data_IF_594128331696
#
_entry.id   IF_594128331696
#
_cell.length_a   1.000
_cell.length_b   1.000
_cell.length_c   1.000
_cell.angle_alpha   90.00
_cell.angle_beta   90.00
_cell.angle_gamma   90.00
#
_symmetry.space_group_name_H-M   'P 1'
#
loop_
_entity.id
_entity.type
_entity.pdbx_description
1 polymer ?
#
# COMPACT_ATOMS: atom_id res chain seq x y z
N UNK A 1 18.52 19.26 4.71
CA UNK A 1 17.67 18.65 5.69
C UNK A 1 17.57 17.09 4.85
N UNK A 2 17.78 15.92 5.56
CA UNK A 2 17.47 14.42 5.09
C UNK A 2 16.42 14.18 5.68
N UNK A 3 15.48 13.77 4.28
CA UNK A 3 13.66 13.70 5.24
C UNK A 3 13.70 11.79 4.96
N UNK A 4 13.44 11.43 5.78
CA UNK A 4 12.86 9.74 5.98
C UNK A 4 11.61 10.09 6.12
N UNK A 5 10.99 8.90 5.79
CA UNK A 5 9.51 8.25 5.81
C UNK A 5 9.33 7.17 5.46
N UNK A 6 7.95 6.92 6.46
CA UNK A 6 7.59 5.78 7.18
C UNK A 6 7.01 4.53 5.96
N UNK A 7 6.91 3.33 5.80
CA UNK A 7 5.91 2.20 4.80
C UNK A 7 4.56 3.16 4.58
N UNK A 8 4.06 3.53 6.00
CA UNK A 8 2.97 4.29 6.31
C UNK A 8 2.41 5.23 5.29
N UNK A 9 3.73 6.45 5.52
CA UNK A 9 3.04 7.64 5.38
C UNK A 9 3.20 7.03 3.82
N UNK A 10 4.43 6.49 3.20
CA UNK A 10 4.74 6.60 1.54
C UNK A 10 3.40 5.75 0.94
N UNK A 11 2.68 4.64 0.87
CA UNK A 11 1.52 4.27 1.14
C UNK A 11 0.44 5.06 0.40
N UNK A 12 0.45 5.73 2.15
CA UNK A 12 -0.58 6.68 1.90
C UNK A 12 -0.35 8.09 1.14
N UNK A 13 0.49 8.01 0.81
CA UNK A 13 1.04 9.69 -0.12
C UNK A 13 0.74 8.64 -1.80
N UNK A 14 1.23 7.53 -2.06
CA UNK A 14 1.43 6.68 -3.12
C UNK A 14 -0.04 6.98 -3.59
N UNK A 15 -1.25 6.38 -2.82
CA UNK A 15 -2.99 6.33 -3.07
C UNK A 15 -3.37 7.29 -3.26
N UNK A 16 -2.95 8.74 -3.16
CA UNK A 16 -3.07 9.74 -3.12
C UNK A 16 -3.07 10.75 -4.64
N UNK A 17 -1.89 10.46 -4.38
CA UNK A 17 -1.17 10.94 -5.77
C UNK A 17 0.39 10.14 -6.59
N UNK A 18 0.46 9.74 -8.08
CA UNK A 18 1.61 9.44 -8.57
C UNK A 18 2.85 10.14 -7.77
N UNK A 19 4.13 9.39 -7.25
CA UNK A 19 4.79 9.47 -7.07
C UNK A 19 6.75 9.65 -7.88
N UNK A 20 7.41 9.85 -8.14
CA UNK A 20 8.57 9.80 -8.62
C UNK A 20 9.57 8.80 -7.81
N UNK A 21 9.21 7.24 -7.98
CA UNK A 21 9.96 6.67 -7.26
C UNK A 21 11.57 5.90 -7.76
N UNK A 22 12.72 5.93 -7.14
CA UNK A 22 13.87 5.52 -7.83
C UNK A 22 14.45 4.49 -6.77
N UNK A 23 14.29 3.21 -7.77
CA UNK A 23 14.44 2.35 -6.62
C UNK A 23 16.20 1.64 -7.51
N UNK A 24 17.18 1.51 -6.20
CA UNK A 24 18.29 1.52 -6.36
C UNK A 24 18.64 -0.32 -5.90
N UNK A 25 17.92 -1.10 -6.15
CA UNK A 25 18.09 -2.42 -6.07
C UNK A 25 19.13 -2.79 -8.04
N UNK A 26 19.33 -4.25 -7.53
CA UNK A 26 20.00 -4.73 -8.35
C UNK A 26 18.95 -5.32 -9.72
N UNK A 27 19.23 -4.97 -11.42
CA UNK A 27 18.65 -5.08 -11.76
C UNK A 27 17.82 -6.84 -11.91
N UNK A 28 18.33 -7.98 -11.18
CA UNK A 28 17.71 -8.94 -11.24
C UNK A 28 16.49 -8.77 -10.12
N UNK A 29 15.89 -7.39 -9.74
CA UNK A 29 15.07 -7.82 -8.74
C UNK A 29 13.71 -6.65 -9.23
N UNK A 30 14.37 -6.53 -10.39
CA UNK A 30 13.22 -5.44 -10.65
C UNK A 30 11.82 -6.46 -11.58
N UNK A 31 11.87 -7.21 -11.82
CA UNK A 31 10.60 -8.23 -12.76
C UNK A 31 10.02 -8.52 -11.42
N UNK A 32 10.69 -8.98 -10.28
CA UNK A 32 9.86 -10.21 -9.07
C UNK A 32 9.20 -9.30 -7.99
N UNK A 33 9.39 -8.04 -7.66
CA UNK A 33 8.78 -7.32 -6.62
C UNK A 33 8.41 -5.68 -6.83
N UNK A 34 7.43 -5.48 -8.44
CA UNK A 34 7.45 -4.09 -8.52
C UNK A 34 5.86 -3.62 -7.62
N UNK A 35 6.41 -2.39 -6.87
CA UNK A 35 5.89 -1.94 -5.74
C UNK A 35 4.50 -1.56 -7.32
N UNK A 36 3.10 -2.38 -6.71
CA UNK A 36 2.13 -2.07 -7.89
C UNK A 36 1.34 -0.23 -7.11
N UNK A 37 1.92 0.50 -7.94
CA UNK A 37 1.14 1.88 -6.95
C UNK A 37 1.35 2.85 -8.32
N UNK A 38 0.33 3.70 -8.62
CA UNK A 38 0.53 4.69 -9.39
C UNK A 38 1.71 5.58 -9.71
N UNK A 39 2.77 5.22 -8.83
CA UNK A 39 3.90 5.62 -9.27
C UNK A 39 5.08 5.33 -10.34
N UNK A 40 5.92 6.58 -10.91
CA UNK A 40 6.92 6.36 -11.83
C UNK A 40 7.62 5.43 -11.51
N UNK A 41 8.41 5.03 -12.02
CA UNK A 41 9.87 3.60 -11.46
C UNK A 41 11.00 4.26 -12.05
N UNK A 42 11.64 4.97 -11.64
CA UNK A 42 12.85 4.86 -11.88
C UNK A 42 14.24 3.84 -11.52
N UNK A 43 15.04 3.02 -12.59
CA UNK A 43 15.18 1.91 -12.19
C UNK A 43 16.98 2.65 -12.05
N UNK A 44 17.81 2.50 -11.16
CA UNK A 44 19.15 3.26 -11.12
C UNK A 44 19.95 2.57 -10.13
N UNK A 45 20.40 0.68 -10.30
CA UNK A 45 21.51 0.13 -9.43
C UNK A 45 21.96 1.49 -8.61
N UNK A 46 22.17 0.71 -7.16
CA UNK A 46 22.95 1.86 -6.38
C UNK A 46 24.55 2.40 -6.39
N UNK A 47 25.43 1.10 -7.08
CA UNK A 47 26.65 1.26 -7.58
C UNK A 47 26.44 1.89 -8.76
N UNK A 48 25.36 2.33 -9.43
CA UNK A 48 25.43 3.20 -10.34
C UNK A 48 24.94 4.77 -10.29
N UNK A 49 24.90 4.69 -9.49
CA UNK A 49 23.58 6.17 -8.91
C UNK A 49 24.48 7.17 -9.12
N UNK A 50 25.99 6.57 -8.59
CA UNK A 50 26.67 8.74 -7.94
C UNK A 50 27.55 8.83 -9.39
N UNK A 51 27.30 7.74 -10.91
CA UNK A 51 27.55 8.02 -11.94
C UNK A 51 26.30 8.51 -12.91
N UNK A 52 25.18 8.18 -12.70
CA UNK A 52 23.77 8.70 -13.48
C UNK A 52 22.76 9.43 -12.72
N UNK A 53 23.51 9.94 -11.49
CA UNK A 53 22.31 10.90 -10.71
C UNK A 53 22.09 11.99 -11.79
N UNK A 54 22.95 12.39 -12.66
CA UNK A 54 22.55 13.81 -13.57
C UNK A 54 20.98 13.72 -14.34
N UNK A 55 20.69 11.85 -14.91
CA UNK A 55 19.27 11.57 -15.69
C UNK A 55 18.08 12.22 -14.75
N UNK A 56 18.19 12.40 -13.41
CA UNK A 56 17.43 12.90 -12.95
C UNK A 56 16.77 14.42 -12.87
N UNK A 57 15.52 14.14 -12.91
CA UNK A 57 15.09 15.84 -12.98
C UNK A 57 15.29 16.84 -11.37
N UNK A 58 15.94 17.82 -11.47
CA UNK A 58 16.08 18.76 -10.19
C UNK A 58 14.81 19.36 -9.52
N UNK A 59 13.78 19.17 -10.62
CA UNK A 59 12.31 19.78 -9.69
C UNK A 59 11.31 18.60 -9.12
N UNK A 60 11.99 17.79 -9.61
CA UNK A 60 11.27 16.52 -8.74
C UNK A 60 11.73 15.78 -7.36
N UNK A 61 10.53 15.36 -6.86
CA UNK A 61 10.79 14.89 -5.23
C UNK A 61 10.87 13.14 -5.54
N UNK A 62 11.80 12.68 -5.19
CA UNK A 62 12.41 11.28 -5.54
C UNK A 62 11.76 10.31 -4.44
N UNK A 63 11.41 9.28 -3.84
CA UNK A 63 11.34 8.85 -2.44
C UNK A 63 11.71 7.13 -3.13
N UNK A 64 13.29 7.24 -2.39
CA UNK A 64 13.93 6.14 -2.74
C UNK A 64 14.67 4.65 -2.30
N UNK A 65 14.26 3.80 -3.10
CA UNK A 65 14.08 2.15 -2.80
C UNK A 65 15.02 1.71 -2.84
N UNK A 66 15.66 0.60 -1.55
CA UNK A 66 16.49 -0.24 -1.51
C UNK A 66 15.82 -1.53 -0.55
N UNK A 67 16.73 -2.86 -0.63
CA UNK A 67 15.63 -3.90 -0.60
C UNK A 67 14.87 -3.88 1.07
N UNK A 68 16.08 -3.26 1.80
CA UNK A 68 15.78 -2.38 3.68
C UNK A 68 15.70 -1.52 3.63
N UNK A 69 15.90 -0.65 2.96
CA UNK A 69 15.57 0.95 3.21
C UNK A 69 16.89 1.36 3.92
N UNK A 70 17.63 0.50 4.14
CA UNK A 70 19.27 1.17 4.84
C UNK A 70 20.13 1.46 3.52
N UNK A 71 20.43 1.16 2.60
CA UNK A 71 21.19 1.75 1.61
C UNK A 71 20.43 2.91 0.72
N UNK A 72 19.49 3.08 0.62
CA UNK A 72 18.85 4.33 0.35
C UNK A 72 18.98 5.59 1.15
N UNK A 73 18.89 5.41 2.46
CA UNK A 73 19.30 6.41 3.26
C UNK A 73 20.72 7.05 2.54
N UNK A 74 21.79 6.15 2.41
CA UNK A 74 22.95 6.91 1.94
C UNK A 74 22.75 7.52 1.21
N UNK A 75 22.01 7.00 0.14
CA UNK A 75 22.03 7.97 -1.21
C UNK A 75 20.82 9.10 -1.49
N UNK A 76 19.77 9.22 -0.63
CA UNK A 76 19.11 10.30 -0.28
C UNK A 76 19.67 11.52 0.40
N UNK A 77 21.15 11.08 1.15
CA UNK A 77 22.58 11.61 1.62
C UNK A 77 23.20 12.49 0.21
N UNK A 78 23.34 11.42 -0.61
CA UNK A 78 24.28 11.96 -1.47
C UNK A 78 23.47 12.82 -2.53
N UNK A 79 22.14 12.47 -2.83
CA UNK A 79 21.10 13.36 -3.91
C UNK A 79 21.18 14.47 -3.33
N UNK A 80 20.74 14.72 -1.69
CA UNK A 80 20.56 16.05 -0.88
C UNK A 80 21.71 16.96 -1.16
N UNK A 81 23.09 16.35 -1.10
CA UNK A 81 24.11 16.69 -1.21
C UNK A 81 24.36 17.53 -2.61
N UNK A 82 23.76 16.82 -3.45
CA UNK A 82 23.76 17.26 -5.52
C UNK A 82 22.94 18.01 -5.37
N UNK A 83 21.72 18.64 -4.45
CA UNK A 83 20.51 19.52 -4.54
C UNK A 83 19.78 19.10 -5.22
N UNK A 84 19.38 17.45 -5.45
CA UNK A 84 18.04 16.80 -5.18
C UNK A 84 17.17 17.23 -4.19
N UNK A 85 15.87 16.78 -4.36
CA UNK A 85 14.78 16.55 -3.47
C UNK A 85 14.63 15.44 -3.28
N UNK A 86 15.47 14.47 -2.35
CA UNK A 86 15.18 13.02 -2.38
C UNK A 86 14.84 12.66 -0.48
N UNK A 87 14.14 11.60 -0.59
CA UNK A 87 13.13 10.99 0.64
C UNK A 87 13.64 9.30 0.36
N UNK A 88 14.74 8.91 2.09
CA UNK A 88 14.16 7.37 1.62
C UNK A 88 12.96 6.75 2.37
N UNK A 89 12.85 5.78 1.93
CA UNK A 89 11.59 5.13 2.44
C UNK A 89 12.06 3.83 3.12
N UNK A 90 11.51 4.42 4.79
CA UNK A 90 12.05 3.26 6.24
C UNK A 90 11.85 1.97 5.76
N UNK A 91 12.36 0.67 5.85
CA UNK A 91 12.27 -0.34 5.69
C UNK A 91 12.28 -0.98 3.80
N UNK A 92 12.33 0.13 3.24
CA UNK A 92 12.58 -0.34 1.54
C UNK A 92 10.95 -0.73 1.32
N UNK A 93 11.62 -1.66 -0.16
CA UNK A 93 10.80 -2.59 -0.93
C UNK A 93 10.33 -3.67 0.11
N UNK A 94 10.61 -4.18 0.73
CA UNK A 94 10.44 -5.03 1.68
C UNK A 94 8.94 -5.06 2.84
N UNK A 95 9.32 -3.35 3.83
CA UNK A 95 8.40 -3.29 4.18
C UNK A 95 7.00 -2.68 3.05
N UNK A 96 7.20 -1.93 2.06
CA UNK A 96 5.92 -1.30 1.24
C UNK A 96 5.52 -3.21 0.97
N UNK A 97 6.12 -4.15 0.58
CA UNK A 97 5.24 -5.23 0.34
C UNK A 97 4.72 -5.38 1.52
N UNK A 98 5.32 -5.78 2.30
CA UNK A 98 4.56 -6.62 3.30
C UNK A 98 3.00 -5.46 3.75
N UNK A 99 3.49 -4.33 3.67
CA UNK A 99 2.55 -3.63 4.16
C UNK A 99 1.31 -3.52 3.32
N UNK A 100 1.20 -3.89 1.93
CA UNK A 100 0.52 -3.87 1.05
C UNK A 100 -0.54 -5.25 1.08
N UNK A 101 0.18 -6.34 1.27
CA UNK A 101 0.07 -7.64 1.29
C UNK A 101 -0.91 -7.43 2.97
N UNK A 102 -0.58 -6.83 3.98
CA UNK A 102 -1.22 -7.32 5.43
C UNK A 102 -2.37 -6.07 4.93
N UNK A 103 -2.20 -5.37 4.55
CA UNK A 103 -3.73 -4.38 3.91
C UNK A 103 -4.51 -4.79 3.31
N UNK A 104 -4.15 -5.62 1.90
CA UNK A 104 -5.26 -6.05 1.15
C UNK A 104 -5.98 -7.35 1.76
N UNK A 105 -5.31 -7.71 2.59
CA UNK A 105 -5.68 -9.07 2.95
C UNK A 105 -6.57 -8.86 4.28
N UNK A 106 -6.37 -7.49 5.08
CA UNK A 106 -7.48 -7.25 5.67
C UNK A 106 -8.76 -6.69 5.48
N UNK A 107 -8.44 -5.81 4.15
CA UNK A 107 -9.46 -5.55 3.36
C UNK A 107 -10.35 -6.36 3.12
N UNK A 108 -9.96 -7.24 2.42
CA UNK A 108 -10.42 -9.07 2.20
C UNK A 108 -11.44 -9.36 3.38
N UNK A 109 -10.60 -9.32 4.64
CA UNK A 109 -10.92 -10.41 5.81
C UNK A 109 -12.24 -9.47 6.24
N UNK A 110 -12.17 -8.15 6.39
CA UNK A 110 -13.38 -7.59 6.86
C UNK A 110 -14.55 -7.02 5.76
N UNK A 111 -14.19 -6.97 4.51
CA UNK A 111 -15.89 -7.37 3.40
C UNK A 111 -16.29 -8.54 3.70
N UNK A 112 -15.68 -9.61 3.45
CA UNK A 112 -15.76 -10.75 4.05
C UNK A 112 -16.65 -10.57 5.14
N UNK A 113 -16.66 -10.51 6.38
CA UNK A 113 -17.32 -10.51 7.46
C UNK A 113 -18.26 -9.60 7.43
N UNK A 114 -18.47 -8.33 7.05
CA UNK A 114 -19.09 -7.49 7.29
C UNK A 114 -20.57 -7.88 6.31
N UNK A 115 -19.55 -8.73 5.22
CA UNK A 115 -20.89 -9.50 3.83
C UNK A 115 -21.79 -10.47 4.76
N UNK A 116 -20.82 -11.46 5.47
CA UNK A 116 -21.47 -12.47 6.61
C UNK A 116 -22.27 -11.84 7.46
N UNK A 117 -22.51 -10.99 8.04
CA UNK A 117 -22.51 -10.37 9.46
C UNK A 117 -24.08 -9.64 8.27
N UNK A 118 -24.02 -8.88 7.29
CA UNK A 118 -25.85 -8.58 6.53
C UNK A 118 -26.35 -9.90 6.19
N UNK A 119 -26.10 -11.23 5.89
CA UNK A 119 -26.82 -12.66 5.93
C UNK A 119 -26.84 -12.70 6.69
N UNK A 120 -26.19 -12.88 7.68
CA UNK A 120 -26.83 -13.50 8.94
C UNK A 120 -27.97 -12.73 9.98
N UNK A 121 -27.81 -11.42 9.85
CA UNK A 121 -29.16 -9.93 9.96
C UNK A 121 -30.37 -10.38 9.44
N UNK A 122 -29.98 -10.19 7.93
CA UNK A 122 -31.20 -10.79 7.27
C UNK A 122 -32.26 -12.11 7.53
N UNK A 123 -31.19 -13.33 7.29
CA UNK A 123 -31.48 -14.35 7.94
C UNK A 123 -32.15 -14.72 9.30
N UNK A 124 -31.61 -13.83 9.87
CA UNK A 124 -32.58 -13.49 11.04
C UNK A 124 -33.77 -13.42 11.22
N UNK A 125 -34.13 -11.81 10.37
CA UNK A 125 -35.11 -10.73 10.10
C UNK A 125 -36.43 -11.90 9.30
N UNK A 126 -35.80 -12.34 8.45
CA UNK A 126 -36.79 -13.41 7.44
C UNK A 126 -37.36 -14.38 8.36
N UNK A 127 -36.44 -14.89 9.24
CA UNK A 127 -37.07 -16.21 10.51
C UNK A 127 -37.73 -15.43 11.38
N UNK A 128 -37.97 -14.29 12.09
CA UNK A 128 -38.75 -13.89 12.68
C UNK A 128 -40.01 -13.60 11.95
N UNK A 129 -39.73 -13.17 10.69
CA UNK A 129 -41.22 -12.41 9.71
C UNK A 129 -42.03 -14.06 9.88
N UNK A 130 -41.26 -15.28 9.39
CA UNK A 130 -41.86 -16.54 8.96
C UNK A 130 -42.95 -17.07 10.64
N UNK A 131 -42.23 -16.96 11.60
CA UNK A 131 -42.78 -16.41 12.85
C UNK A 131 -43.60 -16.05 13.28
N UNK A 132 -43.86 -14.82 13.22
CA UNK A 132 -45.24 -14.08 13.20
C UNK A 132 -46.00 -14.16 12.24
N UNK A 133 -46.17 -14.44 11.04
CA UNK A 133 -47.14 -15.15 10.03
C UNK A 133 -47.74 -16.31 10.35
N UNK A 134 -46.58 -17.10 11.31
CA UNK A 134 -47.39 -18.39 11.63
C UNK A 134 -48.46 -18.35 12.75
N UNK A 135 -48.12 -17.23 13.78
CA UNK A 135 -48.35 -16.93 14.68
C UNK A 135 -50.13 -16.52 14.50
N UNK A 136 -49.52 -15.62 13.55
CA UNK A 136 -51.02 -14.58 12.99
C UNK A 136 -52.05 -15.57 12.67
N UNK A 137 -51.10 -16.89 12.24
CA UNK A 137 -52.93 -17.96 11.03
C UNK A 137 -53.21 -18.38 12.20
N UNK A 138 -52.15 -18.97 13.40
CA UNK A 138 -52.64 -20.30 14.68
C UNK A 138 -53.74 -19.00 15.19
N UNK A 139 -53.56 -18.03 15.06
CA UNK A 139 -54.82 -16.89 15.82
C UNK A 139 -56.55 -17.12 15.30
N UNK A 140 -56.30 -16.93 13.84
CA UNK A 140 -57.30 -16.97 12.77
C UNK A 140 -58.16 -18.45 12.75
N UNK A 141 -57.32 -19.73 13.08
CA UNK A 141 -58.12 -20.58 13.14
C UNK A 141 -59.20 -21.21 13.96
N UNK A 142 -58.76 -20.44 15.43
CA UNK A 142 -59.43 -20.26 16.99
C UNK A 142 -60.48 -19.38 16.94
N UNK A 143 -61.06 -18.60 15.94
CA UNK A 143 -62.23 -17.99 15.91
C UNK A 143 -63.52 -18.86 14.95
#
# INVERSE_FOLDING_TARGET
>A
MNYSMTTQEFVALALAQPLHVLDLRDPDFFDTEEVQTPSSVTHIPLTQLPNRYQELDKSETYYLFSQSGKRAKTMARFLTEKGYQAVDVIGGTTAVLTYLEIFHSTQLSLAKQSANDRLSQSLIVIKMLRTKEEMAKRSVEFV
#
